data_IF_036190851521
#
_entry.id   IF_036190851521
#
_cell.length_a   1.000
_cell.length_b   1.000
_cell.length_c   1.000
_cell.angle_alpha   90.00
_cell.angle_beta   90.00
_cell.angle_gamma   90.00
#
_symmetry.space_group_name_H-M   'P 1'
#
loop_
_entity.id
_entity.type
_entity.pdbx_description
1 polymer ?
#
# COMPACT_ATOMS: atom_id res chain seq x y z
N UNK A 1 -73.05 47.15 -51.70
CA UNK A 1 -72.04 47.66 -51.10
C UNK A 1 -71.55 46.93 -49.99
N UNK A 2 -72.45 46.22 -49.09
CA UNK A 2 -72.93 45.72 -48.02
C UNK A 2 -71.64 44.49 -47.57
N UNK A 3 -72.06 43.63 -48.41
CA UNK A 3 -70.99 42.98 -48.17
C UNK A 3 -69.45 43.19 -49.00
N UNK A 4 -68.90 44.13 -49.48
CA UNK A 4 -68.06 44.76 -49.48
C UNK A 4 -67.53 45.29 -48.04
N UNK A 5 -68.10 45.58 -47.01
CA UNK A 5 -68.15 46.12 -46.02
C UNK A 5 -68.02 45.24 -45.27
N UNK A 6 -68.96 43.75 -45.12
CA UNK A 6 -68.42 42.61 -44.52
C UNK A 6 -67.24 42.36 -44.82
N UNK A 7 -66.75 41.73 -45.87
CA UNK A 7 -65.51 41.35 -46.46
C UNK A 7 -64.18 41.87 -45.81
N UNK A 8 -64.62 43.24 -45.50
CA UNK A 8 -63.40 44.08 -45.22
C UNK A 8 -63.42 44.00 -43.76
N UNK A 9 -64.57 43.93 -42.89
CA UNK A 9 -64.64 43.77 -41.95
C UNK A 9 -64.22 42.40 -40.96
N UNK A 10 -64.60 41.56 -41.81
CA UNK A 10 -64.24 39.80 -41.44
C UNK A 10 -62.62 40.02 -41.92
N UNK A 11 -61.82 40.55 -42.67
CA UNK A 11 -60.62 40.21 -42.97
C UNK A 11 -60.11 41.43 -42.13
N UNK A 12 -60.31 42.19 -41.10
CA UNK A 12 -59.98 43.40 -40.07
C UNK A 12 -59.80 42.71 -39.11
N UNK A 13 -61.34 41.70 -38.35
CA UNK A 13 -60.98 41.15 -36.90
C UNK A 13 -61.01 39.84 -36.82
N UNK A 14 -59.87 39.39 -37.72
CA UNK A 14 -59.30 37.56 -37.47
C UNK A 14 -58.18 37.47 -37.40
N UNK A 15 -57.27 38.14 -37.21
CA UNK A 15 -55.76 38.34 -37.27
C UNK A 15 -55.30 37.95 -35.57
N UNK A 16 -54.96 36.79 -35.59
CA UNK A 16 -54.04 36.24 -34.18
C UNK A 16 -52.51 36.34 -34.68
N UNK A 17 -51.59 37.21 -33.97
CA UNK A 17 -50.35 37.13 -33.97
C UNK A 17 -49.52 36.42 -32.68
N UNK A 18 -48.92 35.56 -33.68
CA UNK A 18 -47.80 34.95 -32.25
C UNK A 18 -46.34 34.75 -33.11
N UNK A 19 -46.01 35.63 -31.42
CA UNK A 19 -44.39 35.41 -31.80
C UNK A 19 -43.84 34.39 -30.79
N UNK A 20 -42.69 34.07 -31.37
CA UNK A 20 -41.59 33.03 -30.33
C UNK A 20 -40.57 34.06 -29.99
N UNK A 21 -40.57 33.20 -28.76
CA UNK A 21 -39.46 34.03 -27.68
C UNK A 21 -38.08 33.62 -28.78
N UNK A 22 -36.86 34.20 -27.52
CA UNK A 22 -35.72 33.59 -27.87
C UNK A 22 -35.13 32.26 -28.07
N UNK A 23 -35.88 31.60 -27.58
CA UNK A 23 -35.18 30.13 -27.67
C UNK A 23 -36.58 29.37 -28.15
N UNK A 24 -37.25 29.90 -28.33
CA UNK A 24 -38.32 29.25 -28.57
C UNK A 24 -38.56 29.26 -30.59
N UNK A 25 -38.69 28.33 -30.98
CA UNK A 25 -39.43 28.34 -32.78
C UNK A 25 -41.04 27.90 -32.98
N UNK A 26 -41.20 29.15 -33.42
CA UNK A 26 -42.64 28.75 -34.00
C UNK A 26 -43.11 28.61 -35.31
N UNK A 27 -43.35 27.35 -36.15
CA UNK A 27 -43.23 26.83 -37.46
C UNK A 27 -45.11 26.62 -37.38
N UNK A 28 -45.67 27.70 -38.75
CA UNK A 28 -46.97 27.20 -38.91
C UNK A 28 -46.85 26.93 -40.48
N UNK A 29 -48.08 25.74 -40.17
CA UNK A 29 -48.46 25.33 -41.77
C UNK A 29 -49.68 25.57 -41.82
N UNK A 30 -50.23 26.37 -42.96
CA UNK A 30 -51.86 26.52 -43.51
C UNK A 30 -52.20 25.68 -44.73
N UNK A 31 -53.70 25.19 -43.54
CA UNK A 31 -54.10 23.84 -44.67
C UNK A 31 -55.80 24.25 -44.89
N UNK A 32 -55.95 25.43 -46.37
CA UNK A 32 -57.12 25.86 -46.37
C UNK A 32 -57.25 27.30 -45.97
N UNK A 33 -58.08 27.11 -44.91
CA UNK A 33 -58.33 28.21 -43.84
C UNK A 33 -57.72 28.09 -42.64
N UNK A 34 -57.30 26.86 -41.89
CA UNK A 34 -57.10 26.53 -40.79
C UNK A 34 -55.59 26.54 -40.61
N UNK A 35 -54.99 27.45 -39.69
CA UNK A 35 -53.60 27.75 -39.34
C UNK A 35 -53.11 26.71 -38.21
N UNK A 36 -51.74 25.84 -38.23
CA UNK A 36 -51.36 24.75 -37.42
C UNK A 36 -50.13 25.66 -36.86
N UNK A 37 -49.95 25.64 -35.60
CA UNK A 37 -48.84 26.04 -34.85
C UNK A 37 -47.88 25.13 -34.12
N UNK A 38 -46.85 24.86 -34.67
CA UNK A 38 -45.54 23.61 -33.93
C UNK A 38 -44.78 24.55 -33.54
N UNK A 39 -44.64 24.35 -32.06
CA UNK A 39 -43.87 24.97 -31.09
C UNK A 39 -42.69 23.99 -30.62
N UNK A 40 -41.81 24.44 -30.57
CA UNK A 40 -40.09 23.77 -30.31
C UNK A 40 -39.13 24.60 -29.68
N UNK A 41 -38.37 23.86 -29.04
CA UNK A 41 -36.91 24.40 -28.52
C UNK A 41 -36.35 24.84 -29.57
N UNK A 42 -35.47 25.89 -29.42
CA UNK A 42 -34.40 26.34 -30.63
C UNK A 42 -33.45 25.74 -30.62
N UNK A 43 -32.43 25.55 -31.60
CA UNK A 43 -31.19 24.63 -31.68
C UNK A 43 -30.25 25.14 -30.36
N UNK A 44 -29.64 26.36 -30.26
CA UNK A 44 -29.03 26.49 -28.85
C UNK A 44 -29.27 25.81 -27.91
N UNK A 45 -30.59 25.73 -27.16
CA UNK A 45 -30.96 24.94 -26.36
C UNK A 45 -30.61 23.48 -26.47
N UNK A 46 -31.35 22.91 -27.68
CA UNK A 46 -31.00 21.86 -28.17
C UNK A 46 -29.61 20.95 -28.05
N UNK A 47 -28.80 22.23 -28.51
CA UNK A 47 -27.69 21.67 -28.86
C UNK A 47 -27.22 21.57 -27.11
N UNK A 48 -27.45 22.58 -25.81
CA UNK A 48 -26.84 23.04 -24.80
C UNK A 48 -27.35 21.31 -24.14
N UNK A 49 -28.51 21.18 -24.19
CA UNK A 49 -29.16 19.73 -23.82
C UNK A 49 -28.04 18.24 -24.28
N UNK A 50 -27.80 18.35 -25.71
CA UNK A 50 -27.23 17.48 -26.09
C UNK A 50 -25.82 17.29 -25.52
N UNK A 51 -24.79 18.45 -25.61
CA UNK A 51 -23.95 18.94 -25.08
C UNK A 51 -23.33 18.58 -23.50
N UNK A 52 -24.25 18.90 -22.38
CA UNK A 52 -24.77 18.35 -21.32
C UNK A 52 -24.97 16.87 -21.14
N UNK A 53 -25.85 15.93 -22.05
CA UNK A 53 -25.96 15.05 -22.03
C UNK A 53 -24.73 13.87 -22.14
N UNK A 54 -23.60 14.43 -23.17
CA UNK A 54 -22.62 13.96 -23.73
C UNK A 54 -21.44 14.15 -22.61
N UNK A 55 -21.20 15.14 -22.07
CA UNK A 55 -20.53 15.48 -20.26
C UNK A 55 -21.02 14.67 -19.31
N UNK A 56 -22.32 14.44 -19.37
CA UNK A 56 -23.18 13.49 -18.09
C UNK A 56 -22.57 12.48 -18.52
N UNK A 57 -22.47 11.64 -19.58
CA UNK A 57 -22.22 9.96 -19.85
C UNK A 57 -20.50 10.08 -20.03
N UNK A 58 -19.57 11.11 -20.26
CA UNK A 58 -18.16 11.26 -19.98
C UNK A 58 -18.00 11.12 -18.43
N UNK A 59 -18.54 11.72 -17.61
CA UNK A 59 -18.61 11.97 -16.25
C UNK A 59 -18.86 10.52 -15.27
N UNK A 60 -19.51 9.71 -16.24
CA UNK A 60 -20.15 8.55 -15.63
C UNK A 60 -18.92 7.52 -15.74
N UNK A 61 -18.33 7.35 -17.13
CA UNK A 61 -17.07 6.45 -17.44
C UNK A 61 -15.81 7.26 -16.30
N UNK A 62 -15.42 8.38 -16.18
CA UNK A 62 -14.88 8.41 -15.14
C UNK A 62 -15.30 8.13 -13.70
N UNK A 63 -15.83 8.18 -13.48
CA UNK A 63 -16.88 7.46 -12.00
C UNK A 63 -16.58 6.16 -11.64
N UNK A 64 -16.85 5.21 -13.33
CA UNK A 64 -16.39 4.32 -13.00
C UNK A 64 -15.14 3.87 -13.04
N UNK A 65 -14.17 4.51 -13.84
CA UNK A 65 -12.60 4.26 -13.80
C UNK A 65 -11.68 4.81 -12.57
N UNK A 66 -12.53 5.57 -11.85
CA UNK A 66 -12.20 5.97 -10.48
C UNK A 66 -12.74 4.90 -8.86
N UNK A 67 -13.80 4.32 -9.43
CA UNK A 67 -14.23 3.24 -8.65
C UNK A 67 -13.27 1.94 -8.73
N UNK A 68 -12.83 1.33 -10.04
CA UNK A 68 -11.46 0.90 -10.08
C UNK A 68 -10.67 0.75 -9.11
N UNK A 69 -9.82 1.66 -9.81
CA UNK A 69 -8.61 2.60 -9.30
C UNK A 69 -9.01 2.17 -7.76
N UNK A 70 -9.80 3.16 -7.13
CA UNK A 70 -9.99 2.52 -5.77
C UNK A 70 -10.52 1.24 -5.05
N UNK A 71 -11.31 0.25 -5.94
CA UNK A 71 -10.86 -0.95 -5.45
C UNK A 71 -9.41 -1.63 -5.68
N UNK A 72 -8.82 -1.09 -7.04
CA UNK A 72 -7.30 -1.32 -7.06
C UNK A 72 -6.37 -0.80 -6.22
N UNK A 73 -6.65 0.01 -5.18
CA UNK A 73 -5.82 0.56 -4.31
C UNK A 73 -6.13 0.05 -2.89
N UNK A 74 -7.36 -0.29 -2.94
CA UNK A 74 -7.70 -1.24 -1.70
C UNK A 74 -7.08 -2.59 -1.34
N UNK A 75 -6.81 -3.33 -2.90
CA UNK A 75 -5.98 -4.36 -2.53
C UNK A 75 -4.78 -4.09 -2.29
N UNK A 76 -4.22 -3.10 -2.76
CA UNK A 76 -2.68 -2.65 -2.77
C UNK A 76 -2.50 -2.34 -1.35
N UNK A 77 -3.39 -1.85 -0.42
CA UNK A 77 -3.28 -1.33 1.04
C UNK A 77 -3.29 -2.62 2.17
N UNK A 78 -4.08 -3.79 1.51
CA UNK A 78 -4.77 -4.90 2.16
C UNK A 78 -3.22 -5.60 2.19
N UNK A 79 -2.11 -5.71 0.50
CA UNK A 79 -0.84 -6.29 0.58
C UNK A 79 -0.35 -5.79 1.55
N UNK A 80 -0.14 -4.46 1.38
CA UNK A 80 1.25 -3.91 2.42
C UNK A 80 0.84 -4.09 3.85
N UNK A 81 -0.34 -4.10 4.56
CA UNK A 81 -0.90 -4.73 5.78
C UNK A 81 -0.10 -6.10 6.16
N UNK A 82 -0.27 -6.65 5.22
CA UNK A 82 0.33 -8.09 5.53
C UNK A 82 2.03 -7.82 5.42
N UNK A 83 2.49 -7.42 4.58
CA UNK A 83 4.25 -7.13 4.28
C UNK A 83 4.29 -6.47 5.48
N UNK A 84 3.79 -5.83 5.94
CA UNK A 84 4.50 -4.76 7.48
C UNK A 84 3.94 -5.53 8.52
N UNK A 85 2.82 -6.61 8.79
CA UNK A 85 2.96 -7.33 9.75
C UNK A 85 4.13 -8.32 9.53
N UNK A 86 4.54 -9.21 8.42
CA UNK A 86 5.49 -10.03 8.39
C UNK A 86 6.78 -9.39 8.67
N UNK A 87 6.96 -8.25 8.76
CA UNK A 87 8.42 -7.40 8.52
C UNK A 87 8.33 -7.30 10.05
N UNK A 88 7.30 -7.18 10.81
CA UNK A 88 7.27 -6.73 12.18
C UNK A 88 7.48 -8.30 13.29
N UNK A 89 7.16 -9.43 12.70
CA UNK A 89 7.35 -10.64 13.13
C UNK A 89 8.91 -11.01 12.89
N UNK A 90 9.44 -10.44 11.65
CA UNK A 90 11.07 -10.81 11.70
C UNK A 90 11.86 -9.79 12.29
N UNK A 91 11.67 -8.61 12.17
CA UNK A 91 12.24 -7.68 13.32
C UNK A 91 12.14 -7.98 14.33
N UNK A 92 11.25 -8.77 15.41
CA UNK A 92 11.08 -9.50 16.65
C UNK A 92 11.97 -10.53 16.26
N UNK A 93 11.67 -11.45 15.73
CA UNK A 93 12.82 -12.33 15.47
C UNK A 93 14.57 -12.44 15.70
N UNK A 94 14.80 -11.26 14.97
CA UNK A 94 15.94 -10.68 14.52
C UNK A 94 16.93 -10.49 16.57
N UNK A 95 15.50 -9.28 16.42
CA UNK A 95 15.99 -8.87 17.70
C UNK A 95 16.40 -10.03 19.41
N UNK A 96 15.83 -10.92 18.81
CA UNK A 96 15.59 -11.96 19.99
C UNK A 96 17.09 -12.85 19.78
N UNK A 97 17.29 -13.17 17.99
CA UNK A 97 18.57 -13.79 17.99
C UNK A 97 19.38 -12.90 18.31
N UNK A 98 19.61 -12.00 18.14
CA UNK A 98 20.49 -10.95 18.58
C UNK A 98 21.00 -11.01 20.07
N UNK A 99 20.36 -10.76 20.60
CA UNK A 99 19.99 -11.14 22.29
C UNK A 99 20.92 -12.48 22.89
N UNK A 100 20.29 -13.40 22.13
CA UNK A 100 21.06 -14.71 22.19
C UNK A 100 22.15 -14.60 21.94
N UNK A 101 22.70 -14.27 20.33
CA UNK A 101 24.09 -14.48 19.61
C UNK A 101 25.51 -13.30 21.02
N UNK A 102 24.45 -12.23 21.87
CA UNK A 102 25.25 -11.70 22.65
C UNK A 102 25.71 -12.00 23.87
N UNK A 103 24.52 -12.77 24.03
CA UNK A 103 24.68 -13.92 25.37
C UNK A 103 25.72 -14.85 25.31
N UNK A 104 25.12 -15.47 24.06
CA UNK A 104 26.75 -16.54 23.30
C UNK A 104 27.76 -15.58 23.62
N UNK A 105 28.04 -15.05 22.93
CA UNK A 105 29.25 -14.28 22.62
C UNK A 105 29.97 -14.81 24.12
N UNK A 106 28.97 -13.82 25.23
CA UNK A 106 29.35 -13.60 26.51
C UNK A 106 29.54 -14.44 27.59
N UNK A 107 28.92 -16.13 26.98
CA UNK A 107 29.29 -17.60 27.61
C UNK A 107 30.44 -17.95 26.88
N UNK A 108 30.56 -17.83 25.94
CA UNK A 108 31.99 -17.99 25.14
C UNK A 108 32.82 -17.51 26.28
N UNK A 109 33.58 -15.72 25.92
CA UNK A 109 34.16 -15.11 26.87
C UNK A 109 34.58 -15.26 28.40
N UNK A 110 33.45 -16.56 29.14
CA UNK A 110 33.49 -16.89 30.11
C UNK A 110 34.24 -17.91 30.45
N UNK A 111 34.48 -18.59 29.26
CA UNK A 111 35.18 -19.78 28.89
C UNK A 111 36.35 -19.72 29.24
N UNK A 112 37.19 -20.05 30.53
CA UNK A 112 39.06 -19.84 30.38
C UNK A 112 39.14 -21.19 31.82
N UNK A 113 39.98 -21.79 30.98
CA UNK A 113 40.98 -22.98 31.46
C UNK A 113 42.23 -22.57 32.32
N UNK A 114 41.99 -24.05 33.22
CA UNK A 114 42.54 -23.91 34.53
C UNK A 114 43.71 -23.62 34.47
N UNK A 115 44.80 -23.75 35.49
CA UNK A 115 46.31 -23.49 35.55
C UNK A 115 46.76 -24.59 34.71
N UNK A 116 47.98 -24.68 34.02
CA UNK A 116 48.53 -25.16 33.38
C UNK A 116 49.37 -26.32 33.84
N UNK A 117 49.07 -27.90 33.82
CA UNK A 117 48.95 -29.30 34.62
C UNK A 117 49.81 -30.18 33.49
N UNK A 118 51.43 -30.45 33.57
CA UNK A 118 51.87 -31.37 32.42
C UNK A 118 51.37 -32.39 32.11
N UNK A 119 50.89 -33.02 33.26
CA UNK A 119 50.31 -34.66 33.06
C UNK A 119 48.56 -34.50 32.22
N UNK A 120 47.80 -32.98 31.86
CA UNK A 120 46.37 -32.51 31.87
C UNK A 120 47.03 -31.70 30.50
N UNK A 121 47.06 -32.57 29.50
CA UNK A 121 47.32 -31.41 28.16
C UNK A 121 46.01 -30.85 28.01
N UNK A 122 44.58 -30.93 28.36
CA UNK A 122 43.18 -30.66 27.88
C UNK A 122 42.07 -30.27 28.86
N UNK A 123 42.07 -29.24 28.49
CA UNK A 123 41.20 -28.21 29.99
C UNK A 123 39.67 -28.04 28.90
N UNK A 124 38.65 -28.43 30.29
CA UNK A 124 37.55 -27.88 29.56
C UNK A 124 36.84 -26.84 30.53
N UNK A 125 35.91 -26.26 29.82
CA UNK A 125 35.44 -25.11 30.62
C UNK A 125 33.98 -25.04 29.95
N UNK A 126 33.58 -24.30 31.09
CA UNK A 126 31.61 -24.12 30.86
C UNK A 126 31.36 -22.80 31.36
N UNK A 127 30.33 -22.08 30.31
CA UNK A 127 30.75 -20.62 30.84
C UNK A 127 29.01 -20.17 30.46
N UNK A 128 28.33 -19.25 31.31
CA UNK A 128 27.18 -18.66 31.03
C UNK A 128 27.51 -17.04 30.74
N UNK A 129 26.72 -16.36 29.99
CA UNK A 129 26.47 -15.18 29.27
C UNK A 129 24.84 -14.56 29.30
N UNK A 130 24.54 -13.59 29.75
CA UNK A 130 23.23 -12.99 29.61
C UNK A 130 23.51 -11.59 29.31
N UNK A 131 22.48 -11.26 28.34
CA UNK A 131 22.18 -10.01 27.59
C UNK A 131 20.83 -9.46 27.06
N UNK A 132 20.39 -9.04 27.85
CA UNK A 132 18.40 -8.47 27.87
C UNK A 132 18.21 -9.42 27.99
N UNK A 133 17.05 -9.77 27.31
CA UNK A 133 16.26 -11.00 27.63
C UNK A 133 17.05 -12.47 27.40
N UNK A 134 18.02 -12.38 26.50
CA UNK A 134 18.86 -13.42 26.06
C UNK A 134 19.99 -13.91 26.96
N UNK A 135 19.93 -15.63 27.03
CA UNK A 135 20.13 -16.16 28.41
C UNK A 135 21.34 -17.63 27.07
N UNK A 136 22.74 -17.58 27.30
CA UNK A 136 23.53 -18.76 27.08
C UNK A 136 24.18 -19.37 27.67
N UNK A 137 24.19 -20.87 27.34
CA UNK A 137 25.74 -21.22 27.89
C UNK A 137 26.41 -21.78 26.97
N UNK A 138 27.54 -21.97 27.34
CA UNK A 138 29.26 -22.11 26.32
C UNK A 138 29.76 -23.71 26.82
N UNK A 139 30.21 -24.23 25.95
CA UNK A 139 31.18 -25.23 26.70
C UNK A 139 32.68 -25.05 25.95
N UNK A 140 33.46 -25.07 26.61
CA UNK A 140 34.84 -24.86 25.63
C UNK A 140 35.89 -26.09 26.00
N UNK A 141 36.67 -26.39 25.04
CA UNK A 141 37.92 -27.09 24.71
C UNK A 141 39.34 -26.43 25.09
N UNK A 142 40.56 -26.53 25.64
CA UNK A 142 41.37 -25.96 25.28
C UNK A 142 42.42 -26.83 25.63
N UNK A 143 43.21 -27.00 24.43
CA UNK A 143 44.36 -28.26 24.08
C UNK A 143 45.51 -27.25 24.46
N UNK A 144 46.54 -27.95 24.73
CA UNK A 144 48.15 -27.28 25.76
C UNK A 144 49.10 -28.17 25.68
N UNK A 145 49.76 -28.29 24.46
CA UNK A 145 51.03 -29.07 24.17
C UNK A 145 52.20 -28.86 24.95
N UNK A 146 52.32 -27.67 25.60
CA UNK A 146 54.06 -27.37 26.32
C UNK A 146 53.29 -26.06 27.32
N UNK A 147 54.31 -25.65 28.02
CA UNK A 147 53.56 -24.20 28.60
C UNK A 147 53.46 -22.79 27.78
N UNK A 148 53.89 -23.11 26.79
CA UNK A 148 54.22 -21.68 25.68
C UNK A 148 52.90 -21.40 25.02
N UNK A 149 52.18 -23.06 24.58
CA UNK A 149 51.37 -22.90 23.40
C UNK A 149 50.04 -23.39 23.93
N UNK A 150 48.49 -22.64 23.59
CA UNK A 150 47.49 -23.06 23.69
C UNK A 150 46.51 -23.13 22.79
N UNK A 151 45.58 -23.86 21.96
CA UNK A 151 44.75 -23.75 21.39
C UNK A 151 43.63 -23.96 21.78
N UNK A 152 42.00 -23.29 21.28
CA UNK A 152 40.90 -23.27 21.94
C UNK A 152 39.78 -23.41 21.19
N UNK A 153 38.48 -24.32 21.23
CA UNK A 153 37.47 -24.18 20.73
C UNK A 153 36.28 -24.09 22.03
N UNK A 154 35.18 -23.47 20.84
CA UNK A 154 34.20 -23.38 21.86
C UNK A 154 32.85 -23.17 21.45
N UNK A 155 31.69 -24.03 21.86
CA UNK A 155 30.20 -23.27 21.02
C UNK A 155 29.46 -23.31 22.17
N UNK A 156 28.36 -22.12 21.95
CA UNK A 156 27.03 -22.32 22.72
C UNK A 156 25.80 -23.33 22.91
N UNK A 157 25.36 -23.34 23.50
CA UNK A 157 24.58 -24.32 23.98
C UNK A 157 22.96 -24.00 24.48
N UNK A 158 22.02 -24.53 24.27
CA UNK A 158 20.84 -24.12 25.21
C UNK A 158 20.17 -23.26 25.13
N UNK A 159 20.41 -22.34 23.55
CA UNK A 159 19.90 -20.80 23.53
C UNK A 159 19.24 -20.98 22.24
N UNK A 160 19.14 -22.39 21.15
CA UNK A 160 18.70 -22.32 20.30
C UNK A 160 19.75 -21.28 19.00
N UNK A 161 20.69 -20.99 19.33
CA UNK A 161 21.28 -20.11 18.33
C UNK A 161 23.30 -20.94 18.50
N UNK A 162 23.85 -21.31 17.83
CA UNK A 162 24.71 -22.01 17.88
C UNK A 162 25.82 -21.35 17.14
N UNK A 163 26.37 -20.52 18.16
CA UNK A 163 27.70 -20.06 18.05
C UNK A 163 28.97 -20.78 18.13
N UNK A 164 30.00 -20.91 17.27
CA UNK A 164 31.64 -22.01 17.30
C UNK A 164 32.57 -20.62 17.81
N UNK A 165 33.72 -21.07 18.25
CA UNK A 165 35.08 -19.93 18.44
C UNK A 165 36.18 -21.31 18.40
N UNK A 166 36.98 -20.61 18.05
CA UNK A 166 38.54 -21.31 17.98
C UNK A 166 39.66 -19.98 18.17
N UNK A 167 40.73 -20.79 18.62
CA UNK A 167 42.00 -19.30 18.75
C UNK A 167 43.24 -20.37 18.91
N UNK A 168 44.23 -19.44 19.18
CA UNK A 168 45.11 -19.83 20.06
C UNK A 168 46.00 -18.83 20.26
N UNK A 169 46.52 -18.73 21.51
CA UNK A 169 47.19 -17.85 22.18
C UNK A 169 48.96 -18.83 22.44
N UNK A 170 50.08 -17.65 22.39
CA UNK A 170 51.19 -18.05 22.56
C UNK A 170 52.01 -17.06 23.72
N UNK A 171 52.81 -17.82 24.58
CA UNK A 171 54.30 -17.24 25.88
C UNK A 171 54.81 -16.81 25.34
N UNK A 172 55.39 -15.50 25.48
CA UNK A 172 56.87 -15.04 25.32
C UNK A 172 57.26 -14.58 26.46
N UNK A 173 58.41 -15.30 26.64
CA UNK A 173 58.79 -14.83 28.01
C UNK A 173 60.05 -15.81 28.66
#
# INVERSE_FOLDING_TARGET
AQLKKLQNQVNATGSTTVSAGKHINVTTTTNGTTKDYKVSLSDDITNQITNNTTNINNIQGDVTNIKQNVTNIQGDITNIKQDVTNMGRNVARLDKKVNKSVAGAAALAALHPLDFDPDAKWDFAAGYGHYHDGNAAALGAFYRPNEDLQFSVGSTVGNGETVVNAGMSVKVG
#
